data_IF_744424874098
#
_entry.id   IF_744424874098
#
_cell.length_a   1.000
_cell.length_b   1.000
_cell.length_c   1.000
_cell.angle_alpha   90.00
_cell.angle_beta   90.00
_cell.angle_gamma   90.00
#
_symmetry.space_group_name_H-M   'P 1'
#
loop_
_entity.id
_entity.type
_entity.pdbx_description
1 polymer ?
#
# COMPACT_ATOMS: atom_id res chain seq x y z
N UNK A 1 -68.45 20.10 -20.49
CA UNK A 1 -68.05 20.69 -21.47
C UNK A 1 -66.50 21.09 -22.04
N UNK A 2 -66.02 20.30 -23.34
CA UNK A 2 -64.86 20.43 -23.82
C UNK A 2 -63.90 21.10 -22.93
N UNK A 3 -62.44 20.17 -22.25
CA UNK A 3 -61.73 20.89 -23.32
C UNK A 3 -60.69 21.45 -22.42
N UNK A 4 -58.82 21.65 -22.76
CA UNK A 4 -58.01 20.78 -22.97
C UNK A 4 -57.02 21.14 -22.21
N UNK A 5 -55.88 20.33 -21.33
CA UNK A 5 -54.58 20.58 -21.28
C UNK A 5 -54.00 19.38 -20.47
N UNK A 6 -53.60 17.68 -20.67
CA UNK A 6 -52.58 17.45 -21.71
C UNK A 6 -51.02 17.95 -20.67
N UNK A 7 -50.40 16.65 -20.37
CA UNK A 7 -48.98 16.23 -20.61
C UNK A 7 -48.77 14.64 -19.77
N UNK A 8 -48.84 13.70 -20.33
CA UNK A 8 -47.65 12.92 -20.52
C UNK A 8 -47.11 12.42 -19.07
N UNK A 9 -46.93 11.41 -18.90
CA UNK A 9 -46.71 10.05 -19.78
C UNK A 9 -45.75 9.55 -19.92
N UNK A 10 -45.47 8.19 -19.39
CA UNK A 10 -44.20 7.52 -19.26
C UNK A 10 -43.51 7.06 -18.18
N UNK A 11 -43.91 5.97 -17.32
CA UNK A 11 -43.22 4.34 -17.75
C UNK A 11 -41.81 4.17 -17.46
N UNK A 12 -42.30 2.92 -16.80
CA UNK A 12 -41.13 1.86 -16.86
C UNK A 12 -39.19 2.42 -17.01
N UNK A 13 -38.50 1.72 -16.11
CA UNK A 13 -37.07 1.73 -15.94
C UNK A 13 -36.63 1.05 -15.02
N UNK A 14 -36.45 0.16 -14.90
CA UNK A 14 -35.65 -0.85 -13.76
C UNK A 14 -34.37 -0.57 -14.20
N UNK A 15 -33.44 0.30 -13.68
CA UNK A 15 -31.97 0.11 -14.09
C UNK A 15 -31.37 -0.81 -13.19
N UNK A 16 -30.99 -1.79 -13.98
CA UNK A 16 -29.95 -2.70 -13.32
C UNK A 16 -28.52 -2.24 -13.87
N UNK A 17 -28.31 -1.26 -12.81
CA UNK A 17 -26.54 -1.28 -13.07
C UNK A 17 -25.77 -2.22 -13.00
N UNK A 18 -25.62 -2.96 -14.26
CA UNK A 18 -24.56 -4.21 -14.30
C UNK A 18 -23.01 -3.22 -14.21
N UNK A 19 -22.72 -3.06 -12.92
CA UNK A 19 -21.40 -2.34 -12.77
C UNK A 19 -20.22 -3.54 -13.70
N UNK A 20 -19.70 -3.08 -15.04
CA UNK A 20 -18.78 -4.16 -15.65
C UNK A 20 -17.64 -3.24 -14.91
N UNK A 21 -16.70 -4.16 -14.34
CA UNK A 21 -15.99 -3.53 -13.55
C UNK A 21 -14.59 -3.80 -15.28
N UNK A 22 -14.95 -3.03 -15.87
CA UNK A 22 -13.33 -3.11 -17.02
C UNK A 22 -12.37 -2.87 -16.45
N UNK A 23 -11.20 -3.95 -15.95
CA UNK A 23 -10.19 -3.95 -15.20
C UNK A 23 -9.40 -3.36 -16.37
N UNK A 24 -8.64 -1.85 -16.58
CA UNK A 24 -8.02 -1.07 -17.57
C UNK A 24 -6.91 -1.67 -16.81
N UNK A 25 -6.36 -2.60 -16.95
CA UNK A 25 -4.52 -2.82 -16.92
C UNK A 25 -3.62 -2.27 -17.51
N UNK A 26 -3.20 -0.91 -17.18
CA UNK A 26 -2.03 0.23 -17.74
C UNK A 26 -0.86 -0.98 -17.74
N UNK A 27 -0.07 -0.26 -18.86
CA UNK A 27 1.16 -1.43 -18.97
C UNK A 27 2.30 -1.38 -17.65
N UNK A 28 2.43 -2.30 -16.47
CA UNK A 28 3.89 -1.55 -16.02
C UNK A 28 4.97 -2.02 -17.06
N UNK A 29 5.50 -0.97 -17.31
CA UNK A 29 7.25 -0.73 -17.90
C UNK A 29 8.37 -0.67 -16.67
N UNK A 30 9.18 -1.58 -16.42
CA UNK A 30 10.24 -1.36 -15.88
C UNK A 30 10.52 -0.85 -14.14
N UNK A 31 11.28 -1.83 -13.25
CA UNK A 31 11.97 -0.95 -12.51
C UNK A 31 13.38 -2.34 -12.49
N UNK A 32 14.45 -1.85 -12.73
CA UNK A 32 15.41 -2.30 -12.69
C UNK A 32 15.84 -1.99 -11.35
N UNK A 33 16.11 -2.93 -10.41
CA UNK A 33 16.73 -2.65 -9.03
C UNK A 33 18.12 -4.27 -9.26
N UNK A 34 19.02 -2.98 -9.73
CA UNK A 34 20.88 -3.93 -8.99
C UNK A 34 20.89 -4.02 -8.01
N UNK A 35 20.56 -5.19 -7.30
CA UNK A 35 21.47 -5.69 -6.32
C UNK A 35 21.61 -7.25 -6.40
N UNK A 36 22.61 -8.03 -5.70
CA UNK A 36 23.46 -9.58 -6.17
C UNK A 36 22.06 -10.40 -6.21
N UNK A 37 21.67 -10.02 -7.51
CA UNK A 37 20.60 -11.63 -8.03
C UNK A 37 19.27 -10.33 -8.39
N UNK A 38 19.01 -10.55 -9.67
CA UNK A 38 18.03 -9.51 -9.93
C UNK A 38 17.01 -10.96 -11.01
N UNK A 39 15.68 -10.64 -10.98
CA UNK A 39 14.70 -11.13 -11.43
C UNK A 39 14.26 -9.78 -12.55
N UNK A 40 14.36 -10.10 -13.78
CA UNK A 40 13.98 -8.78 -15.13
C UNK A 40 12.79 -9.44 -15.86
N UNK A 41 11.79 -9.11 -15.38
CA UNK A 41 10.59 -9.63 -16.98
C UNK A 41 10.25 -8.55 -17.39
N UNK A 42 10.32 -9.02 -18.67
CA UNK A 42 9.84 -7.59 -19.82
C UNK A 42 8.69 -8.12 -20.49
N UNK A 43 7.72 -7.78 -20.04
CA UNK A 43 6.15 -7.96 -20.93
C UNK A 43 5.96 -6.94 -21.91
N UNK A 44 5.97 -7.24 -23.61
CA UNK A 44 5.68 -6.51 -24.47
C UNK A 44 4.14 -6.70 -24.53
N UNK A 45 3.63 -5.60 -24.47
CA UNK A 45 2.21 -5.40 -24.93
C UNK A 45 1.86 -5.85 -26.43
N UNK A 46 0.44 -6.17 -26.40
CA UNK A 46 -0.61 -6.71 -27.37
C UNK A 46 0.25 -7.85 -28.26
N UNK A 47 1.33 -8.05 -28.61
CA UNK A 47 1.75 -9.21 -29.52
C UNK A 47 1.92 -10.55 -28.89
N UNK A 48 1.47 -10.87 -27.52
CA UNK A 48 1.96 -11.82 -26.60
C UNK A 48 3.25 -12.48 -26.95
N UNK A 49 4.19 -11.46 -26.98
CA UNK A 49 6.18 -11.92 -26.12
C UNK A 49 6.52 -10.86 -25.27
N UNK A 50 7.11 -11.56 -24.67
CA UNK A 50 7.62 -11.51 -23.85
C UNK A 50 9.29 -12.10 -23.74
N UNK A 51 9.82 -11.56 -22.45
CA UNK A 51 11.34 -12.19 -21.82
C UNK A 51 11.29 -12.23 -20.37
N UNK A 52 11.69 -13.12 -19.78
CA UNK A 52 12.26 -13.26 -18.63
C UNK A 52 13.83 -13.77 -18.51
N UNK A 53 13.92 -13.12 -17.13
CA UNK A 53 15.75 -13.39 -16.70
C UNK A 53 15.93 -13.50 -15.19
N UNK A 54 16.34 -14.31 -14.43
CA UNK A 54 16.52 -14.63 -12.93
C UNK A 54 17.87 -14.90 -13.11
N UNK A 55 18.58 -14.28 -12.18
CA UNK A 55 20.27 -14.70 -11.66
C UNK A 55 20.25 -15.14 -10.23
N UNK A 56 20.48 -16.11 -9.73
CA UNK A 56 20.56 -15.88 -8.17
C UNK A 56 21.42 -17.23 -7.90
N UNK A 57 22.28 -17.37 -7.16
CA UNK A 57 23.12 -18.50 -6.42
C UNK A 57 24.04 -19.41 -7.30
N UNK A 58 24.25 -18.52 -8.89
CA UNK A 58 25.40 -19.37 -9.69
C UNK A 58 24.41 -20.20 -11.06
N UNK A 59 22.66 -19.68 -10.31
CA UNK A 59 22.18 -20.38 -11.37
C UNK A 59 21.51 -19.03 -12.29
N UNK A 60 21.34 -19.42 -13.54
CA UNK A 60 20.82 -17.74 -14.39
C UNK A 60 19.68 -18.69 -15.01
N UNK A 61 18.34 -18.34 -15.50
CA UNK A 61 17.63 -18.74 -15.88
C UNK A 61 16.92 -17.49 -16.66
N UNK A 62 16.41 -17.76 -17.80
CA UNK A 62 15.95 -17.21 -19.13
C UNK A 62 15.22 -17.52 -19.99
N UNK A 63 13.95 -17.30 -20.31
CA UNK A 63 12.95 -17.56 -21.06
C UNK A 63 12.35 -16.59 -21.65
N UNK A 64 12.64 -16.64 -23.25
CA UNK A 64 11.89 -16.05 -24.45
C UNK A 64 10.31 -16.76 -24.76
N UNK A 65 9.20 -15.79 -24.77
CA UNK A 65 7.72 -16.20 -25.54
C UNK A 65 7.23 -15.24 -26.55
N UNK A 66 6.54 -15.88 -27.97
CA UNK A 66 5.78 -15.50 -28.32
C UNK A 66 4.62 -16.32 -28.71
N UNK A 67 3.51 -15.09 -28.49
CA UNK A 67 2.29 -15.85 -28.84
C UNK A 67 1.55 -16.45 -27.47
N UNK A 68 0.89 -17.55 -27.20
CA UNK A 68 0.00 -17.45 -26.05
C UNK A 68 0.18 -19.00 -25.52
N UNK A 69 0.40 -18.80 -24.16
CA UNK A 69 0.63 -20.53 -23.64
C UNK A 69 -0.09 -20.36 -22.68
N UNK A 70 -0.50 -21.53 -21.84
CA UNK A 70 -1.02 -21.80 -20.68
C UNK A 70 -0.12 -23.07 -19.65
N UNK A 71 0.46 -23.19 -18.65
CA UNK A 71 1.38 -24.25 -18.01
C UNK A 71 -0.11 -25.47 -18.28
N UNK A 72 0.22 -26.20 -17.87
CA UNK A 72 -0.41 -27.27 -16.67
C UNK A 72 0.07 -27.24 -15.14
N UNK A 73 -0.68 -27.96 -14.38
CA UNK A 73 -0.40 -27.79 -12.99
C UNK A 73 0.41 -28.12 -12.95
N UNK A 74 1.35 -28.93 -13.16
CA UNK A 74 2.63 -29.50 -12.38
C UNK A 74 3.46 -28.42 -13.25
N UNK A 75 3.08 -27.49 -14.24
CA UNK A 75 4.30 -26.77 -14.66
C UNK A 75 5.30 -27.26 -15.55
N UNK A 76 5.73 -28.48 -15.90
CA UNK A 76 6.59 -29.92 -16.36
C UNK A 76 6.25 -29.63 -17.78
N UNK A 77 4.42 -29.33 -17.91
CA UNK A 77 3.99 -28.96 -19.90
C UNK A 77 3.16 -27.94 -19.66
N UNK A 78 2.37 -28.17 -20.86
CA UNK A 78 1.72 -26.59 -21.66
C UNK A 78 0.51 -27.26 -21.69
N UNK A 79 -0.65 -26.79 -21.55
CA UNK A 79 -2.23 -27.25 -21.81
C UNK A 79 -2.56 -26.89 -22.89
N UNK A 80 -1.86 -25.56 -23.55
CA UNK A 80 -1.75 -24.71 -24.91
C UNK A 80 -0.97 -24.04 -24.80
N UNK A 81 -0.37 -24.22 -26.05
CA UNK A 81 0.60 -23.08 -26.67
C UNK A 81 0.17 -22.56 -28.18
N UNK A 82 0.02 -21.29 -28.74
CA UNK A 82 -0.31 -21.27 -30.26
C UNK A 82 1.11 -19.54 -30.17
N UNK A 83 2.68 -20.14 -30.57
CA UNK A 83 3.56 -19.68 -30.71
C UNK A 83 4.87 -20.25 -30.36
N UNK A 84 5.66 -19.72 -29.51
CA UNK A 84 6.77 -20.50 -29.12
C UNK A 84 7.50 -19.84 -27.53
N UNK A 85 7.99 -20.95 -26.75
CA UNK A 85 8.29 -20.76 -25.75
C UNK A 85 9.70 -21.37 -25.47
N UNK A 86 11.30 -20.64 -25.76
CA UNK A 86 12.23 -21.01 -25.10
C UNK A 86 12.76 -20.65 -23.95
N UNK A 87 13.51 -21.53 -23.10
CA UNK A 87 13.63 -21.70 -21.89
C UNK A 87 14.91 -22.30 -21.94
N UNK A 88 16.11 -21.33 -21.27
CA UNK A 88 16.96 -21.47 -20.86
C UNK A 88 17.74 -21.30 -19.65
N UNK A 89 18.95 -22.48 -19.34
CA UNK A 89 19.12 -22.49 -17.42
C UNK A 89 20.69 -22.72 -17.97
N UNK A 90 21.66 -21.88 -16.71
CA UNK A 90 22.73 -21.77 -16.91
C UNK A 90 23.17 -22.03 -15.23
N UNK A 91 23.75 -23.39 -15.06
CA UNK A 91 24.31 -23.56 -13.87
C UNK A 91 25.76 -23.66 -13.82
N UNK A 92 26.43 -23.50 -12.93
CA UNK A 92 27.87 -23.98 -13.13
C UNK A 92 28.58 -24.30 -14.07
N UNK A 93 28.38 -23.22 -14.91
CA UNK A 93 28.67 -23.44 -16.77
C UNK A 93 28.14 -24.30 -17.62
N UNK A 94 27.26 -25.57 -16.84
CA UNK A 94 26.03 -26.42 -17.62
C UNK A 94 25.34 -25.49 -17.79
N UNK A 95 25.18 -25.29 -19.64
CA UNK A 95 23.99 -25.13 -20.45
C UNK A 95 23.39 -25.73 -20.93
N UNK A 96 21.61 -25.75 -20.66
CA UNK A 96 20.68 -26.35 -21.21
C UNK A 96 19.23 -25.76 -21.44
N UNK A 97 19.32 -26.00 -22.67
CA UNK A 97 17.70 -25.18 -23.46
C UNK A 97 16.57 -26.03 -23.53
N UNK A 98 15.55 -25.63 -23.78
CA UNK A 98 14.47 -26.50 -24.72
C UNK A 98 13.70 -25.33 -24.90
N UNK A 99 12.74 -25.94 -26.02
CA UNK A 99 12.20 -25.04 -26.97
C UNK A 99 10.98 -26.00 -27.30
N UNK A 100 9.86 -25.03 -27.37
CA UNK A 100 8.38 -25.18 -27.51
C UNK A 100 7.78 -24.76 -28.45
N UNK A 101 7.41 -25.32 -29.63
CA UNK A 101 6.64 -24.71 -30.82
C UNK A 101 5.14 -25.19 -30.74
N UNK A 102 4.24 -24.58 -30.72
CA UNK A 102 2.82 -24.53 -30.82
C UNK A 102 1.80 -24.08 -32.04
N UNK A 103 1.12 -24.52 -32.64
CA UNK A 103 0.27 -24.03 -33.84
C UNK A 103 -1.16 -24.04 -33.99
N UNK A 104 -1.90 -24.69 -32.82
CA UNK A 104 -3.12 -24.89 -32.40
C UNK A 104 -3.52 -26.39 -32.76
N UNK A 105 -2.35 -27.14 -32.35
CA UNK A 105 -2.63 -28.95 -32.74
C UNK A 105 -1.22 -29.32 -31.32
N UNK A 106 -0.78 -30.59 -31.82
CA UNK A 106 0.69 -30.68 -31.17
C UNK A 106 1.66 -30.01 -30.73
N UNK A 107 2.53 -29.99 -29.73
CA UNK A 107 3.53 -29.00 -28.91
C UNK A 107 4.46 -29.97 -29.47
N UNK A 108 5.35 -29.06 -30.22
CA UNK A 108 6.75 -29.84 -30.57
C UNK A 108 7.83 -29.52 -29.55
N UNK A 109 8.61 -30.90 -29.19
CA UNK A 109 9.59 -30.25 -27.79
C UNK A 109 10.84 -30.29 -28.55
N UNK A 110 12.08 -29.43 -28.05
CA UNK A 110 13.56 -30.12 -28.07
C UNK A 110 14.41 -29.38 -27.33
N UNK A 111 15.14 -30.40 -27.30
CA UNK A 111 16.07 -29.99 -25.86
C UNK A 111 17.33 -30.14 -26.26
N UNK A 112 18.45 -29.11 -25.73
CA UNK A 112 19.70 -29.34 -25.40
C UNK A 112 20.44 -29.26 -24.61
N UNK A 113 21.35 -29.85 -24.53
CA UNK A 113 22.71 -29.88 -23.45
C UNK A 113 23.86 -29.41 -23.59
N UNK A 114 24.71 -28.62 -23.21
CA UNK A 114 26.08 -28.29 -23.84
C UNK A 114 25.88 -27.77 -25.33
N UNK A 115 24.85 -26.86 -25.88
CA UNK A 115 24.78 -26.70 -27.01
C UNK A 115 24.40 -27.66 -28.27
N UNK A 116 24.23 -29.06 -28.37
CA UNK A 116 23.57 -30.25 -28.60
C UNK A 116 22.67 -30.92 -28.53
N UNK A 117 21.88 -31.09 -29.54
CA UNK A 117 20.49 -31.53 -29.78
C UNK A 117 20.63 -32.89 -28.74
N UNK A 118 19.38 -33.26 -28.54
CA UNK A 118 18.85 -34.15 -27.52
C UNK A 118 18.45 -35.24 -28.48
N UNK A 119 18.71 -36.44 -29.07
CA UNK A 119 17.90 -37.38 -30.24
C UNK A 119 16.93 -37.83 -29.77
N UNK A 120 16.85 -38.84 -28.11
CA UNK A 120 16.08 -39.30 -27.66
C UNK A 120 15.02 -38.71 -26.77
N UNK A 121 13.84 -38.82 -27.92
CA UNK A 121 12.63 -38.18 -27.34
C UNK A 121 12.15 -38.27 -25.96
N UNK A 122 12.41 -39.26 -25.23
CA UNK A 122 11.85 -38.95 -23.87
C UNK A 122 13.00 -38.38 -23.02
N UNK A 123 14.43 -38.59 -22.98
CA UNK A 123 15.43 -37.55 -22.36
C UNK A 123 14.90 -35.84 -22.82
N UNK A 124 14.69 -35.88 -24.34
CA UNK A 124 14.61 -34.39 -24.38
C UNK A 124 13.34 -33.87 -23.51
N UNK A 125 11.85 -34.89 -23.71
CA UNK A 125 10.85 -34.43 -23.04
C UNK A 125 11.23 -34.00 -21.50
N UNK A 126 11.89 -35.18 -20.89
CA UNK A 126 12.21 -35.10 -19.12
C UNK A 126 13.07 -33.59 -18.94
N UNK A 127 14.31 -33.67 -19.81
CA UNK A 127 15.21 -32.28 -19.72
C UNK A 127 13.89 -31.06 -20.07
N UNK A 128 13.25 -30.97 -20.73
CA UNK A 128 12.05 -29.81 -21.45
C UNK A 128 11.10 -29.79 -20.30
N UNK A 129 10.90 -31.04 -19.73
CA UNK A 129 9.81 -30.20 -18.39
C UNK A 129 10.67 -29.64 -17.26
N UNK A 130 11.87 -30.41 -16.87
CA UNK A 130 12.71 -29.67 -15.80
C UNK A 130 12.92 -27.88 -16.11
N UNK A 131 13.14 -27.83 -17.22
CA UNK A 131 13.36 -26.34 -17.78
C UNK A 131 12.11 -25.44 -17.54
N UNK A 132 11.16 -25.74 -18.04
CA UNK A 132 9.83 -25.57 -18.17
C UNK A 132 9.08 -25.10 -16.59
N UNK A 133 9.36 -25.98 -15.95
CA UNK A 133 8.95 -26.14 -14.27
C UNK A 133 9.52 -24.87 -13.51
N UNK A 134 11.13 -25.47 -13.54
CA UNK A 134 12.05 -24.12 -13.25
C UNK A 134 11.50 -23.10 -13.83
N UNK A 135 11.35 -22.31 -14.97
CA UNK A 135 10.88 -21.08 -15.18
C UNK A 135 9.34 -20.80 -15.05
N UNK A 136 8.46 -21.79 -14.91
CA UNK A 136 7.13 -21.99 -13.89
C UNK A 136 7.66 -21.17 -12.58
N UNK A 137 8.29 -22.11 -11.92
CA UNK A 137 8.65 -21.77 -10.39
C UNK A 137 9.48 -20.51 -10.28
N UNK A 138 9.97 -19.94 -11.44
CA UNK A 138 11.06 -18.85 -10.99
C UNK A 138 10.36 -16.91 -11.51
N UNK A 139 9.57 -17.31 -12.60
CA UNK A 139 9.16 -16.37 -13.18
C UNK A 139 7.51 -15.65 -12.64
N UNK A 140 6.66 -16.12 -12.18
CA UNK A 140 5.36 -15.59 -12.03
C UNK A 140 4.42 -15.70 -13.10
N UNK A 141 5.37 -16.03 -14.88
CA UNK A 141 4.35 -15.55 -15.81
C UNK A 141 3.23 -16.57 -15.58
N UNK A 142 2.02 -15.72 -16.05
CA UNK A 142 1.18 -16.64 -16.05
C UNK A 142 0.49 -17.84 -14.64
N UNK A 143 0.99 -16.67 -13.60
CA UNK A 143 0.18 -17.84 -12.44
C UNK A 143 -1.12 -17.50 -12.06
N UNK A 144 -1.67 -16.47 -12.90
CA UNK A 144 -3.11 -16.78 -12.61
C UNK A 144 -4.09 -18.35 -13.18
N UNK A 145 -3.09 -18.40 -14.33
CA UNK A 145 -3.45 -19.19 -15.08
C UNK A 145 -3.10 -20.83 -14.31
N UNK A 146 -2.13 -20.50 -14.10
CA UNK A 146 -1.60 -22.33 -13.12
C UNK A 146 -1.58 -22.63 -11.32
N UNK A 147 -2.32 -21.39 -11.17
CA UNK A 147 -2.91 -21.23 -9.95
C UNK A 147 -4.18 -21.73 -9.75
N UNK A 148 -5.11 -21.54 -11.09
CA UNK A 148 -5.97 -21.94 -11.46
C UNK A 148 -6.51 -23.31 -11.29
N UNK A 149 -4.98 -24.01 -12.51
CA UNK A 149 -5.09 -25.47 -12.93
C UNK A 149 -4.59 -26.32 -11.67
N UNK A 150 -3.61 -25.47 -10.71
CA UNK A 150 -3.42 -26.18 -9.67
C UNK A 150 -4.36 -26.67 -9.21
N UNK A 151 -5.26 -24.93 -8.57
CA UNK A 151 -6.30 -25.36 -8.05
C UNK A 151 -7.81 -26.65 -8.16
N UNK A 152 -8.19 -26.62 -9.71
CA UNK A 152 -8.67 -27.58 -10.16
C UNK A 152 -8.21 -28.94 -9.87
N UNK A 153 -6.82 -29.35 -9.51
CA UNK A 153 -6.36 -30.69 -9.53
C UNK A 153 -6.64 -31.50 -8.28
N UNK A 154 -6.13 -30.26 -7.42
CA UNK A 154 -5.47 -30.47 -6.39
C UNK A 154 -6.07 -29.97 -5.13
N UNK A 155 -6.81 -28.56 -5.46
CA UNK A 155 -7.13 -28.15 -4.05
C UNK A 155 -6.24 -27.21 -3.90
N UNK A 156 -6.81 -26.31 -2.60
CA UNK A 156 -5.93 -25.20 -1.96
C UNK A 156 -4.87 -25.72 -1.51
N UNK A 157 -4.46 -26.85 -0.66
CA UNK A 157 -3.94 -27.55 -0.54
C UNK A 157 -2.62 -27.74 -1.63
N UNK A 158 -3.12 -28.00 -2.52
CA UNK A 158 -2.18 -28.42 -3.80
C UNK A 158 -1.52 -26.73 -3.91
N UNK A 159 -2.21 -25.71 -4.06
CA UNK A 159 -1.56 -24.36 -4.75
C UNK A 159 -0.72 -23.98 -3.11
N UNK A 160 -1.09 -24.11 -2.12
CA UNK A 160 0.26 -23.64 -1.14
C UNK A 160 1.27 -24.70 -0.76
N UNK A 161 1.45 -26.29 -1.31
CA UNK A 161 2.38 -26.86 -1.61
C UNK A 161 3.52 -26.13 -2.60
N UNK A 162 2.66 -25.92 -3.82
CA UNK A 162 3.37 -25.13 -4.97
C UNK A 162 4.37 -23.84 -4.52
N UNK A 163 3.52 -23.01 -4.18
CA UNK A 163 3.93 -21.62 -3.44
C UNK A 163 5.36 -21.85 -2.09
N UNK A 164 5.10 -22.91 -1.55
CA UNK A 164 6.18 -23.90 -0.95
C UNK A 164 7.87 -23.77 -2.02
N UNK A 165 7.26 -24.21 -2.97
CA UNK A 165 7.95 -24.73 -4.12
C UNK A 165 9.18 -23.36 -4.78
N UNK A 166 8.01 -22.54 -4.41
CA UNK A 166 8.68 -21.30 -5.60
C UNK A 166 10.10 -21.01 -5.27
N UNK A 167 10.34 -20.17 -6.37
CA UNK A 167 12.18 -20.01 -6.05
C UNK A 167 12.58 -18.43 -5.94
N UNK A 168 11.72 -17.58 -6.51
CA UNK A 168 11.70 -15.93 -6.42
C UNK A 168 10.54 -15.94 -5.78
N UNK A 169 11.10 -14.54 -4.71
CA UNK A 169 10.34 -13.79 -4.26
C UNK A 169 8.96 -12.81 -4.85
N UNK A 170 9.45 -12.90 -6.45
CA UNK A 170 8.42 -12.42 -7.44
C UNK A 170 7.46 -13.30 -7.73
N UNK A 171 7.68 -14.28 -8.15
CA UNK A 171 7.11 -15.48 -8.09
C UNK A 171 5.59 -15.82 -7.36
N UNK A 172 6.30 -16.15 -6.05
CA UNK A 172 5.85 -16.02 -4.50
C UNK A 172 4.73 -15.05 -4.25
N UNK A 173 5.05 -13.79 -4.85
CA UNK A 173 3.81 -12.91 -4.65
C UNK A 173 3.09 -12.45 -5.95
N UNK A 174 3.36 -13.07 -7.08
CA UNK A 174 2.27 -13.37 -8.01
C UNK A 174 1.13 -14.82 -8.03
N UNK A 175 2.13 -15.19 -7.01
CA UNK A 175 0.93 -16.71 -6.60
C UNK A 175 0.25 -16.68 -5.72
N UNK A 176 0.74 -16.04 -4.70
CA UNK A 176 -0.04 -15.46 -3.34
C UNK A 176 -1.41 -14.33 -4.01
N UNK A 177 -0.79 -13.74 -4.64
CA UNK A 177 -1.93 -12.79 -5.48
C UNK A 177 -2.99 -13.48 -6.20
N UNK A 178 -2.85 -14.26 -7.37
CA UNK A 178 -3.52 -15.04 -7.93
C UNK A 178 -4.23 -15.95 -7.16
N UNK A 179 -3.98 -16.65 -5.89
CA UNK A 179 -4.58 -17.27 -5.01
C UNK A 179 -5.44 -16.48 -4.05
N UNK A 180 -5.02 -15.52 -3.44
CA UNK A 180 -5.79 -14.67 -2.83
C UNK A 180 -7.49 -14.03 -3.28
N UNK A 181 -6.84 -13.67 -4.63
CA UNK A 181 -8.07 -13.46 -5.24
C UNK A 181 -9.15 -14.48 -5.97
N UNK A 182 -8.58 -15.82 -6.26
CA UNK A 182 -9.23 -16.43 -7.04
C UNK A 182 -10.12 -17.40 -5.70
N UNK A 183 -9.51 -17.09 -4.46
CA UNK A 183 -10.54 -18.16 -3.77
C UNK A 183 -10.34 -17.26 -2.34
N UNK A 184 -11.49 -17.82 -1.49
CA UNK A 184 -11.63 -17.48 0.12
C UNK A 184 -10.82 -18.14 1.08
N UNK A 185 -10.28 -17.67 1.47
CA UNK A 185 -9.39 -18.46 2.15
C UNK A 185 -9.69 -18.25 3.73
N UNK A 186 -9.14 -19.49 4.51
CA UNK A 186 -9.34 -19.86 5.97
C UNK A 186 -8.15 -19.07 6.29
N UNK A 187 -8.43 -19.11 7.86
CA UNK A 187 -7.35 -18.71 8.81
C UNK A 187 -5.85 -19.75 8.85
N UNK A 188 -5.80 -21.33 8.71
CA UNK A 188 -4.97 -22.19 8.33
C UNK A 188 -4.02 -21.60 7.13
N UNK A 189 -4.76 -21.46 6.04
CA UNK A 189 -4.25 -21.26 4.79
C UNK A 189 -4.02 -19.53 4.60
N UNK A 190 -4.46 -18.56 5.25
CA UNK A 190 -3.97 -16.96 5.54
C UNK A 190 -2.64 -17.35 6.16
N UNK A 191 -2.56 -17.93 7.02
CA UNK A 191 -0.84 -18.36 8.30
C UNK A 191 -0.23 -19.51 7.49
N UNK A 192 0.21 -19.83 6.53
CA UNK A 192 0.76 -20.84 5.56
C UNK A 192 1.01 -20.07 4.59
N UNK A 193 0.46 -18.88 4.04
CA UNK A 193 1.25 -17.52 2.94
C UNK A 193 1.83 -16.80 4.08
N UNK A 194 1.66 -16.32 5.12
CA UNK A 194 2.26 -15.75 5.99
C UNK A 194 3.36 -16.18 5.95
N UNK A 195 3.34 -17.24 6.52
CA UNK A 195 5.04 -17.67 7.01
C UNK A 195 5.71 -18.14 5.79
N UNK A 196 5.03 -18.38 4.56
CA UNK A 196 6.05 -18.54 3.31
C UNK A 196 6.79 -16.57 3.02
N UNK A 197 5.72 -15.33 3.23
CA UNK A 197 6.14 -14.19 3.23
C UNK A 197 7.22 -13.75 4.21
N UNK A 198 7.29 -13.91 4.99
CA UNK A 198 7.69 -13.96 6.37
C UNK A 198 9.70 -14.56 5.84
N UNK A 199 9.58 -15.54 4.94
CA UNK A 199 10.55 -16.07 4.17
C UNK A 199 11.07 -15.50 3.04
N UNK A 200 10.69 -14.49 2.63
CA UNK A 200 11.31 -13.63 1.30
C UNK A 200 11.95 -12.76 1.49
N UNK A 201 13.16 -12.91 0.50
CA UNK A 201 13.78 -11.83 0.48
C UNK A 201 13.52 -10.32 -0.51
N UNK A 202 13.18 -9.09 -0.10
CA UNK A 202 12.93 -8.09 -0.88
C UNK A 202 11.81 -7.40 -0.53
N UNK A 203 11.52 -6.28 0.04
CA UNK A 203 10.45 -5.28 0.59
C UNK A 203 8.93 -5.37 -0.55
N UNK A 204 9.56 -5.30 -1.58
CA UNK A 204 8.60 -4.74 -3.08
C UNK A 204 7.74 -6.27 -3.34
N UNK A 205 8.81 -7.60 -3.03
CA UNK A 205 7.28 -8.96 -2.85
C UNK A 205 6.80 -8.93 -1.64
N UNK A 206 7.35 -8.84 -0.50
CA UNK A 206 6.80 -8.83 0.57
C UNK A 206 5.69 -7.71 1.06
N UNK A 207 5.49 -6.86 0.62
CA UNK A 207 4.90 -5.66 0.56
C UNK A 207 3.70 -5.99 -0.34
N UNK A 208 4.16 -6.49 -1.71
CA UNK A 208 2.89 -7.13 -3.09
C UNK A 208 2.08 -8.18 -2.46
N UNK A 209 2.39 -9.30 -1.70
CA UNK A 209 1.51 -10.28 -1.84
C UNK A 209 1.13 -10.11 -0.57
N UNK A 210 1.30 -9.30 0.84
CA UNK A 210 0.67 -8.93 2.17
C UNK A 210 -0.45 -8.14 1.18
N UNK A 211 -0.48 -6.86 0.61
CA UNK A 211 -1.28 -6.00 -0.19
C UNK A 211 -2.61 -7.15 -0.73
N UNK A 212 -1.96 -7.94 -1.41
CA UNK A 212 -3.33 -9.06 -1.73
C UNK A 212 -3.92 -9.77 -1.13
N UNK A 213 -3.08 -9.71 0.20
CA UNK A 213 -3.83 -11.26 0.86
C UNK A 213 -5.03 -9.92 2.01
N UNK A 214 -4.52 -8.58 2.25
CA UNK A 214 -5.31 -7.15 3.11
C UNK A 214 -6.59 -7.07 1.78
N UNK A 215 -6.45 -6.98 0.78
CA UNK A 215 -7.41 -6.37 -0.24
C UNK A 215 -8.18 -7.64 -0.52
N UNK A 216 -8.65 -8.32 -0.57
CA UNK A 216 -9.02 -9.88 -0.61
C UNK A 216 -9.79 -10.80 0.36
N UNK A 217 -8.89 -10.92 1.13
CA UNK A 217 -9.32 -11.46 2.46
C UNK A 217 -10.00 -10.84 3.74
N UNK A 218 -10.24 -12.13 4.68
CA UNK A 218 -10.94 -11.10 5.98
C UNK A 218 -9.63 -11.69 6.84
N UNK A 219 -9.17 -10.87 8.25
CA UNK A 219 -8.41 -11.34 8.62
C UNK A 219 -8.81 -11.70 9.89
N UNK A 220 -8.74 -12.48 11.12
CA UNK A 220 -8.83 -12.94 12.00
C UNK A 220 -7.37 -11.94 13.20
N UNK A 221 -7.86 -11.44 14.29
CA UNK A 221 -6.49 -10.97 15.06
C UNK A 221 -5.53 -11.36 15.31
N UNK A 222 -5.38 -12.90 14.88
CA UNK A 222 -3.90 -13.45 15.25
C UNK A 222 -3.74 -13.25 13.78
N UNK A 223 -4.18 -13.58 12.64
CA UNK A 223 -3.60 -13.52 11.32
C UNK A 223 -3.17 -12.19 11.60
N UNK A 224 -3.85 -11.21 11.23
CA UNK A 224 -3.13 -9.78 11.78
C UNK A 224 -2.16 -9.14 12.32
N UNK A 225 -1.83 -9.28 13.40
CA UNK A 225 -0.80 -9.61 13.85
C UNK A 225 0.30 -10.51 13.44
N UNK A 226 0.15 -11.29 13.15
CA UNK A 226 1.10 -12.15 11.92
C UNK A 226 1.87 -11.34 10.61
N UNK A 227 1.01 -10.69 9.97
CA UNK A 227 0.81 -9.93 8.70
C UNK A 227 1.76 -8.83 9.40
N UNK A 228 1.43 -8.32 10.40
CA UNK A 228 2.42 -7.07 10.72
C UNK A 228 3.36 -7.53 11.55
N UNK A 229 3.96 -8.22 11.94
CA UNK A 229 4.91 -8.70 12.40
C UNK A 229 5.60 -9.04 10.60
N UNK A 230 5.17 -9.88 10.11
CA UNK A 230 6.25 -10.08 8.79
C UNK A 230 6.31 -8.63 8.32
N UNK A 231 5.65 -7.69 8.11
CA UNK A 231 5.72 -6.12 7.34
C UNK A 231 7.15 -5.81 8.19
N UNK A 232 7.22 -5.93 9.70
CA UNK A 232 8.00 -5.41 10.37
C UNK A 232 9.74 -5.85 9.73
N UNK A 233 9.65 -6.01 8.57
CA UNK A 233 10.73 -7.17 8.45
C UNK A 233 11.21 -6.31 6.93
N UNK A 234 10.39 -5.25 6.57
CA UNK A 234 10.57 -4.73 5.34
C UNK A 234 11.24 -3.55 5.93
N UNK A 235 12.46 -2.96 4.89
CA UNK A 235 13.42 -2.45 5.30
C UNK A 235 13.59 -0.35 5.02
N UNK A 236 12.75 -1.11 3.68
CA UNK A 236 12.32 0.28 2.51
C UNK A 236 11.32 0.83 3.15
N UNK A 237 11.60 2.47 3.42
CA UNK A 237 10.54 3.39 3.90
C UNK A 237 9.46 3.46 2.90
N UNK A 238 9.23 3.84 1.40
CA UNK A 238 8.56 3.49 1.17
C UNK A 238 7.22 2.36 1.03
N UNK A 239 8.25 1.37 1.04
CA UNK A 239 7.26 -0.03 0.78
C UNK A 239 6.56 -0.25 2.49
N UNK A 240 7.66 0.18 3.44
CA UNK A 240 6.71 -0.05 4.84
C UNK A 240 5.38 1.17 5.02
N UNK A 241 5.25 2.30 4.45
CA UNK A 241 4.63 3.13 4.18
C UNK A 241 3.29 2.49 3.83
N UNK A 242 3.20 1.97 2.57
CA UNK A 242 1.99 1.51 1.45
C UNK A 242 1.76 0.63 2.49
N UNK A 243 2.34 -0.24 3.58
CA UNK A 243 1.93 -1.28 3.86
C UNK A 243 0.88 -0.87 5.23
N UNK A 244 1.07 -0.04 5.88
CA UNK A 244 0.64 0.51 6.82
C UNK A 244 -0.66 1.55 6.32
N UNK A 245 -0.75 2.54 5.14
CA UNK A 245 -1.71 2.23 4.22
C UNK A 245 -2.64 1.01 3.88
N UNK A 246 -1.80 0.06 3.37
CA UNK A 246 -3.15 -1.20 2.95
C UNK A 246 -3.70 -1.44 4.41
N UNK A 247 -3.43 -1.75 5.26
CA UNK A 247 -3.60 -2.10 7.12
C UNK A 247 -4.72 -1.09 7.50
N UNK A 248 -4.58 0.21 7.01
CA UNK A 248 -5.55 1.14 7.54
C UNK A 248 -6.70 0.90 5.91
N UNK A 249 -6.79 0.96 5.23
CA UNK A 249 -7.71 0.46 4.25
C UNK A 249 -8.29 -0.91 4.41
N UNK A 250 -7.96 -1.26 5.39
CA UNK A 250 -8.37 -2.98 5.35
C UNK A 250 -9.30 -2.95 6.84
N UNK A 251 -8.50 -1.93 7.75
CA UNK A 251 -9.48 -1.84 9.10
C UNK A 251 -8.88 -2.68 9.77
N UNK A 252 -8.14 -2.11 10.87
CA UNK A 252 -7.57 -3.29 12.09
C UNK A 252 -8.39 -2.79 13.81
N UNK A 253 -8.42 -4.01 14.14
CA UNK A 253 -8.99 -3.82 15.44
C UNK A 253 -8.17 -2.74 16.49
N UNK A 254 -8.18 -2.24 17.93
CA UNK A 254 -7.44 -1.56 18.31
C UNK A 254 -6.36 -2.05 18.86
N UNK A 255 -6.39 -3.35 18.93
CA UNK A 255 -4.91 -4.11 19.32
C UNK A 255 -4.17 -3.93 18.26
N UNK A 256 -4.57 -4.52 17.15
CA UNK A 256 -3.76 -4.32 15.50
C UNK A 256 -2.92 -3.25 15.35
N UNK A 257 -3.85 -1.75 15.23
CA UNK A 257 -3.70 -0.72 15.46
C UNK A 257 -2.45 -0.55 16.14
N UNK A 258 -2.43 -0.60 17.31
CA UNK A 258 -1.20 -0.43 18.73
C UNK A 258 0.23 -0.75 17.66
N UNK A 259 -0.12 -2.04 17.46
CA UNK A 259 0.89 -3.13 16.76
C UNK A 259 1.75 -2.09 15.65
N UNK A 260 0.45 -2.04 14.59
CA UNK A 260 0.85 -1.40 13.26
C UNK A 260 1.26 -0.29 13.47
N UNK A 261 1.17 0.73 14.57
CA UNK A 261 1.61 1.91 15.19
C UNK A 261 3.27 2.06 14.86
N UNK A 262 3.60 0.87 15.68
CA UNK A 262 4.81 0.71 15.82
C UNK A 262 6.06 0.29 14.49
N UNK A 263 5.09 0.15 13.56
CA UNK A 263 6.01 0.45 12.34
C UNK A 263 6.68 1.66 11.96
N UNK A 264 5.78 2.69 12.12
CA UNK A 264 6.94 3.45 11.84
C UNK A 264 7.55 4.14 12.41
N UNK A 265 8.38 3.06 13.56
CA UNK A 265 9.79 3.31 14.20
C UNK A 265 10.08 2.90 13.32
N UNK A 266 10.49 2.03 11.86
CA UNK A 266 11.05 1.62 11.30
C UNK A 266 11.10 2.79 9.80
N UNK A 267 10.06 3.50 10.34
CA UNK A 267 10.79 4.98 8.55
C UNK A 267 11.47 5.65 9.37
N UNK A 268 12.20 6.38 8.39
CA UNK A 268 12.99 7.45 8.53
C UNK A 268 12.63 8.99 8.58
N UNK A 269 11.96 8.67 6.99
CA UNK A 269 11.57 10.25 6.08
C UNK A 269 10.53 10.34 6.88
N UNK A 270 10.31 11.87 7.40
CA UNK A 270 8.93 12.89 8.17
C UNK A 270 7.57 12.85 7.05
N UNK A 271 7.94 12.98 5.91
CA UNK A 271 6.72 12.69 4.86
C UNK A 271 6.24 11.30 4.51
N UNK A 272 7.11 10.08 4.51
CA UNK A 272 6.63 8.67 4.81
C UNK A 272 5.72 8.83 5.60
N UNK A 273 6.23 9.28 7.37
CA UNK A 273 6.05 8.73 8.49
C UNK A 273 4.34 9.68 8.51
N UNK A 274 4.61 11.56 7.75
CA UNK A 274 3.24 11.21 7.57
C UNK A 274 2.25 10.89 7.25
N UNK A 275 2.48 10.63 5.82
CA UNK A 275 1.24 9.76 4.94
C UNK A 275 0.93 8.45 5.62
N UNK A 276 1.54 7.56 6.11
CA UNK A 276 1.03 6.35 6.81
C UNK A 276 0.09 6.88 8.25
N UNK A 277 0.77 7.99 8.80
CA UNK A 277 0.00 8.26 10.54
C UNK A 277 -1.17 9.12 9.68
N UNK A 278 -1.42 9.73 8.57
CA UNK A 278 -2.44 10.21 7.94
C UNK A 278 -3.20 9.45 7.37
N UNK A 279 -2.89 7.71 7.37
CA UNK A 279 -4.30 6.73 6.22
C UNK A 279 -4.80 6.11 7.77
N UNK A 280 -4.60 6.12 8.97
CA UNK A 280 -5.12 6.24 10.02
C UNK A 280 -5.93 7.20 10.25
N UNK A 281 -5.52 8.56 10.63
CA UNK A 281 -6.12 9.39 11.09
C UNK A 281 -7.66 10.44 10.41
N UNK A 282 -7.08 9.44 8.99
CA UNK A 282 -8.04 9.73 7.48
C UNK A 282 -9.50 8.06 7.94
N UNK A 283 -8.82 7.38 8.35
CA UNK A 283 -9.92 6.03 8.67
C UNK A 283 -11.42 6.20 9.75
N UNK A 284 -12.38 6.71 8.71
CA UNK A 284 -13.30 6.68 10.13
C UNK A 284 -14.11 5.72 10.99
N UNK A 285 -13.44 4.84 10.92
CA UNK A 285 -13.27 3.62 11.94
C UNK A 285 -12.43 3.44 13.06
N UNK A 286 -11.55 3.98 13.07
CA UNK A 286 -10.70 4.73 14.18
C UNK A 286 -11.53 5.24 15.60
N UNK A 287 -11.56 5.23 17.07
CA UNK A 287 -12.01 6.04 17.67
C UNK A 287 -11.18 7.32 18.43
N UNK A 288 -11.93 8.03 18.81
CA UNK A 288 -11.04 9.37 19.57
C UNK A 288 -9.65 8.63 20.51
N UNK A 289 -9.87 7.88 20.96
CA UNK A 289 -8.64 7.61 21.94
C UNK A 289 -7.25 7.40 20.65
N UNK A 290 -7.19 6.09 19.79
CA UNK A 290 -6.89 5.93 18.95
C UNK A 290 -5.86 6.80 17.60
N UNK A 291 -7.16 8.27 17.41
CA UNK A 291 -6.64 8.83 16.86
C UNK A 291 -5.92 10.24 17.39
N UNK A 292 -5.84 10.21 18.90
CA UNK A 292 -5.29 10.95 19.93
C UNK A 292 -3.78 10.36 19.84
N UNK A 293 -3.81 8.60 20.27
CA UNK A 293 -2.62 8.19 20.22
C UNK A 293 -1.59 8.72 18.91
N UNK A 294 -2.25 8.29 17.89
CA UNK A 294 -1.28 8.36 16.54
C UNK A 294 -0.54 9.80 16.37
N UNK A 295 -1.70 11.18 17.06
CA UNK A 295 -1.29 12.33 16.94
C UNK A 295 0.01 13.26 18.06
N UNK A 296 -0.50 11.95 19.16
CA UNK A 296 0.97 11.93 19.56
C UNK A 296 2.61 11.30 19.12
N UNK A 297 2.11 9.93 18.74
CA UNK A 297 3.31 9.48 18.05
C UNK A 297 3.78 10.48 16.70
N UNK A 298 2.59 11.10 15.88
CA UNK A 298 3.50 11.95 15.07
C UNK A 298 4.01 13.15 15.69
N UNK A 299 3.65 13.78 16.69
CA UNK A 299 4.68 14.77 17.48
C UNK A 299 5.87 14.22 17.90
N UNK A 300 5.71 12.69 18.04
CA UNK A 300 7.45 12.46 18.83
C UNK A 300 8.16 11.87 17.26
N UNK A 301 7.67 11.51 16.39
CA UNK A 301 8.14 10.49 15.05
C UNK A 301 8.49 11.70 14.09
N UNK A 302 7.83 12.74 14.02
CA UNK A 302 8.06 14.12 12.26
C UNK A 302 8.82 14.87 13.56
N UNK A 303 9.89 15.11 12.39
CA UNK A 303 10.66 16.90 13.07
C UNK A 303 10.64 17.14 12.29
N UNK A 304 9.95 17.39 10.77
CA UNK A 304 9.43 18.74 10.23
C UNK A 304 7.83 19.18 10.29
N UNK A 305 8.24 20.17 10.34
CA UNK A 305 7.08 21.35 10.95
C UNK A 305 5.90 21.31 10.00
N UNK A 306 6.09 21.04 8.68
CA UNK A 306 5.32 21.10 7.62
C UNK A 306 5.09 20.09 7.87
N UNK A 307 5.54 18.66 7.98
CA UNK A 307 4.22 17.14 7.61
C UNK A 307 4.12 16.87 9.00
N UNK A 308 4.63 17.44 10.11
CA UNK A 308 3.52 17.82 11.52
C UNK A 308 2.49 18.26 11.41
N UNK A 309 2.23 19.53 10.85
CA UNK A 309 1.48 20.03 10.38
C UNK A 309 0.22 19.54 9.68
N UNK A 310 0.15 19.08 8.47
CA UNK A 310 0.03 18.37 7.72
C UNK A 310 -1.22 16.85 7.98
N UNK A 311 0.31 16.19 9.76
CA UNK A 311 -0.87 14.73 10.31
C UNK A 311 -1.90 15.31 11.01
N UNK A 312 -1.34 16.70 11.86
CA UNK A 312 -2.69 17.16 12.62
C UNK A 312 -3.84 17.53 11.74
N UNK A 313 -3.56 18.31 10.07
CA UNK A 313 -4.73 18.48 9.44
C UNK A 313 -5.24 17.08 9.15
N UNK A 314 -4.99 15.95 8.95
CA UNK A 314 -5.48 14.65 8.75
C UNK A 314 -6.30 14.04 9.55
N UNK A 315 -6.15 14.65 10.98
CA UNK A 315 -7.75 14.23 12.05
C UNK A 315 -8.52 14.70 11.68
N UNK A 316 -8.72 16.12 10.89
CA UNK A 316 -9.75 16.48 10.03
C UNK A 316 -10.77 16.86 11.31
N UNK A 317 -12.05 16.94 11.17
CA UNK A 317 -12.97 17.37 12.28
C UNK A 317 -13.19 16.86 13.25
N UNK A 318 -12.22 15.73 14.19
CA UNK A 318 -12.02 15.15 15.22
C UNK A 318 -11.15 15.98 15.87
N UNK A 319 -10.50 17.08 15.67
CA UNK A 319 -9.58 17.81 16.29
C UNK A 319 -10.33 18.95 17.33
N UNK A 320 -11.99 18.87 16.96
CA UNK A 320 -12.62 19.59 17.73
C UNK A 320 -13.47 18.92 18.53
N UNK A 321 -12.97 17.75 18.95
CA UNK A 321 -13.62 17.08 20.04
C UNK A 321 -12.50 17.21 21.45
N UNK A 322 -12.91 16.77 22.54
CA UNK A 322 -11.99 17.02 23.89
C UNK A 322 -10.85 16.36 23.54
N UNK A 323 -10.68 15.04 23.29
CA UNK A 323 -9.36 13.92 23.62
C UNK A 323 -8.56 14.33 22.51
N UNK A 324 -9.04 14.60 21.28
CA UNK A 324 -8.05 14.87 19.97
C UNK A 324 -7.97 16.05 19.99
N UNK A 325 -8.37 16.86 20.44
CA UNK A 325 -8.19 18.01 19.91
C UNK A 325 -7.13 18.14 21.08
N UNK A 326 -7.31 18.00 22.62
CA UNK A 326 -5.76 18.08 23.60
C UNK A 326 -4.71 17.11 22.89
N UNK A 327 -4.77 15.98 22.01
CA UNK A 327 -3.64 15.62 21.57
C UNK A 327 -3.00 16.76 20.15
N UNK A 328 -4.10 16.97 19.36
CA UNK A 328 -3.46 18.31 18.47
C UNK A 328 -2.75 19.19 19.40
N UNK A 329 -3.34 19.78 20.36
CA UNK A 329 -2.72 20.96 20.83
C UNK A 329 -1.39 20.57 21.08
N UNK A 330 -0.97 19.02 21.77
CA UNK A 330 0.37 18.58 21.99
C UNK A 330 1.23 18.56 20.84
N UNK A 331 0.48 17.95 19.77
CA UNK A 331 1.57 18.03 18.65
C UNK A 331 1.89 19.57 17.75
N UNK A 332 0.89 20.46 17.83
CA UNK A 332 0.93 21.84 17.26
C UNK A 332 1.97 22.02 18.38
N UNK A 333 2.30 22.38 19.20
CA UNK A 333 3.39 22.84 20.47
C UNK A 333 4.50 22.13 20.05
N UNK A 334 4.67 21.19 19.32
CA UNK A 334 6.08 20.92 18.94
C UNK A 334 6.41 21.45 17.84
N UNK A 335 5.31 22.11 16.97
CA UNK A 335 5.90 22.64 15.90
C UNK A 335 6.51 23.71 15.96
N UNK A 336 7.97 23.88 15.83
CA UNK A 336 9.00 25.28 16.14
C UNK A 336 8.93 26.12 15.31
N UNK A 337 8.48 26.21 14.06
CA UNK A 337 8.50 26.97 12.42
C UNK A 337 7.01 28.02 12.79
N UNK A 338 7.24 29.11 13.23
CA UNK A 338 6.51 30.07 13.36
C UNK A 338 5.09 30.47 12.40
N UNK A 339 5.57 29.80 10.92
CA UNK A 339 4.34 30.10 10.09
C UNK A 339 3.69 28.66 10.28
N UNK A 340 3.81 27.24 10.08
CA UNK A 340 2.97 26.37 10.39
C UNK A 340 2.29 26.12 11.73
N UNK A 341 2.80 26.48 12.81
CA UNK A 341 2.16 26.34 13.73
C UNK A 341 1.38 27.85 14.22
N UNK A 342 1.18 28.85 13.08
CA UNK A 342 0.21 29.69 13.48
C UNK A 342 -0.86 29.35 12.54
N UNK A 343 -0.88 28.63 10.65
CA UNK A 343 -2.11 27.65 10.14
C UNK A 343 -2.42 26.64 11.04
N UNK A 344 -1.83 25.80 11.64
CA UNK A 344 -2.23 24.62 12.83
C UNK A 344 -2.94 25.10 13.70
N UNK A 345 -2.78 26.40 13.94
CA UNK A 345 -3.98 26.95 15.40
C UNK A 345 -4.89 27.23 14.52
N UNK A 346 -4.99 28.36 13.42
CA UNK A 346 -6.00 28.78 12.51
C UNK A 346 -6.82 27.56 12.21
N UNK A 347 -6.61 26.62 11.73
CA UNK A 347 -7.46 25.48 11.36
C UNK A 347 -8.05 24.92 12.11
N UNK A 348 -7.31 24.83 13.45
CA UNK A 348 -7.38 24.17 14.94
C UNK A 348 -8.86 25.02 14.88
N UNK A 349 -8.91 25.94 15.16
CA UNK A 349 -9.67 27.14 15.65
C UNK A 349 -11.03 27.08 15.08
N UNK A 350 -10.80 26.75 13.44
CA UNK A 350 -11.89 26.89 12.74
C UNK A 350 -12.71 25.52 13.15
N UNK A 351 -12.06 24.53 13.70
CA UNK A 351 -12.97 23.30 14.25
C UNK A 351 -13.89 22.99 15.47
N UNK A 352 -12.65 24.01 16.84
CA UNK A 352 -13.48 23.99 17.79
C UNK A 352 -14.69 24.36 18.58
N UNK A 353 -15.49 23.67 19.13
CA UNK A 353 -16.81 24.27 19.50
C UNK A 353 -16.73 25.33 20.54
N UNK A 354 -17.93 26.09 20.30
CA UNK A 354 -17.70 27.05 21.49
C UNK A 354 -17.78 27.01 22.87
N UNK A 355 -18.16 25.65 23.60
CA UNK A 355 -18.15 25.31 24.51
C UNK A 355 -16.56 24.77 25.08
N UNK A 356 -15.66 24.00 24.28
CA UNK A 356 -14.46 23.13 24.12
C UNK A 356 -13.88 23.51 25.16
N UNK A 357 -12.76 22.88 25.72
CA UNK A 357 -11.94 23.53 26.88
C UNK A 357 -10.62 23.78 26.42
N UNK A 358 -10.19 23.27 25.23
CA UNK A 358 -8.97 23.62 24.17
C UNK A 358 -9.06 24.76 23.83
N UNK A 359 -9.67 25.61 24.00
CA UNK A 359 -9.56 27.35 23.40
C UNK A 359 -8.76 27.56 24.22
N UNK A 360 -8.74 27.75 25.74
CA UNK A 360 -7.13 28.37 26.93
C UNK A 360 -5.58 28.28 26.16
N UNK A 361 -5.97 26.52 25.92
CA UNK A 361 -4.63 26.03 25.29
C UNK A 361 -3.91 26.52 23.98
N UNK A 362 -5.29 26.38 22.87
CA UNK A 362 -4.74 27.27 21.75
C UNK A 362 -4.32 28.41 22.05
N UNK A 363 -5.22 29.39 22.76
CA UNK A 363 -4.15 31.02 22.99
C UNK A 363 -2.72 30.74 23.59
N UNK A 364 -2.79 29.52 24.07
CA UNK A 364 -1.54 29.76 25.09
C UNK A 364 -0.39 29.40 24.23
N UNK A 365 -0.60 28.22 22.99
CA UNK A 365 0.05 27.76 21.75
C UNK A 365 0.36 29.49 21.06
N UNK A 366 -0.42 30.00 20.77
CA UNK A 366 -0.09 31.42 19.57
C UNK A 366 0.54 32.29 20.98
N UNK A 367 0.13 32.39 21.84
CA UNK A 367 0.95 32.88 23.04
C UNK A 367 2.65 32.58 22.58
N UNK A 368 3.09 31.88 22.75
CA UNK A 368 4.03 31.29 22.40
C UNK A 368 5.00 31.04 20.80
N UNK A 369 4.14 31.63 19.59
CA UNK A 369 4.79 31.77 18.72
C UNK A 369 6.56 32.55 18.57
N UNK A 370 7.27 32.32 17.77
CA UNK A 370 8.50 33.10 18.10
C UNK A 370 8.01 33.83 16.95
N UNK A 371 7.86 35.07 16.82
CA UNK A 371 8.22 36.26 15.79
C UNK A 371 6.69 37.34 15.79
N UNK A 372 6.72 38.16 16.09
CA UNK A 372 5.82 39.32 16.14
C UNK A 372 4.66 39.32 15.02
N UNK A 373 5.24 38.86 14.28
CA UNK A 373 3.69 38.77 12.80
C UNK A 373 3.23 37.62 12.92
N UNK A 374 4.14 36.54 12.51
CA UNK A 374 2.91 35.48 12.66
C UNK A 374 2.05 35.39 14.47
N UNK A 375 2.62 35.53 15.45
CA UNK A 375 1.77 35.61 16.68
C UNK A 375 0.74 37.05 16.90
N UNK A 376 0.71 37.98 16.07
CA UNK A 376 -0.16 38.71 16.04
C UNK A 376 -1.46 38.12 15.41
N UNK A 377 -1.00 37.44 13.79
CA UNK A 377 -1.84 36.65 12.60
C UNK A 377 -2.73 35.63 13.67
N UNK A 378 -1.71 34.87 14.62
CA UNK A 378 -2.33 33.91 15.41
C UNK A 378 -4.10 34.60 15.92
N UNK A 379 -3.34 35.79 17.14
CA UNK A 379 -3.90 36.38 18.00
C UNK A 379 -5.22 36.71 16.76
N UNK A 380 -5.18 37.85 15.79
CA UNK A 380 -6.34 37.87 14.92
C UNK A 380 -7.24 36.79 14.37
N UNK A 381 -6.63 35.65 14.19
CA UNK A 381 -7.50 34.45 13.88
C UNK A 381 -8.62 34.39 15.17
N UNK A 382 -7.17 34.32 16.46
CA UNK A 382 -8.56 33.37 17.30
C UNK A 382 -9.29 34.19 17.88
N UNK A 383 -9.08 35.58 17.83
CA UNK A 383 -10.16 36.70 17.80
C UNK A 383 -11.14 36.71 17.18
N UNK A 384 -11.19 36.27 16.30
CA UNK A 384 -12.36 36.47 14.74
C UNK A 384 -13.23 35.13 15.47
N UNK A 385 -12.50 33.92 16.35
CA UNK A 385 -12.99 32.77 16.59
C UNK A 385 -13.81 32.29 17.66
N UNK A 386 -12.94 32.37 17.85
CA UNK A 386 -13.07 32.38 19.96
C UNK A 386 -14.57 32.37 20.32
N UNK A 387 -15.28 31.91 21.17
CA UNK A 387 -16.00 32.26 21.71
C UNK A 387 -15.83 33.68 22.75
N UNK A 388 -16.71 34.48 22.84
CA UNK A 388 -17.07 35.78 23.55
C UNK A 388 -16.48 35.71 25.02
N UNK A 389 -15.90 35.16 25.96
CA UNK A 389 -15.98 35.08 27.14
C UNK A 389 -14.68 35.43 27.87
N UNK A 390 -14.80 36.11 29.14
CA UNK A 390 -13.74 36.84 29.59
C UNK A 390 -12.43 36.79 30.04
N UNK A 391 -12.42 35.25 30.05
CA UNK A 391 -11.00 34.70 29.51
C UNK A 391 -10.54 34.45 28.93
N UNK A 392 -10.84 34.00 27.85
CA UNK A 392 -10.18 34.23 26.74
C UNK A 392 -9.64 35.69 25.96
N UNK A 393 -10.99 36.48 26.31
CA UNK A 393 -10.23 37.84 25.89
C UNK A 393 -9.48 38.35 26.56
N UNK A 394 -8.82 37.88 28.04
CA UNK A 394 -7.98 38.29 28.78
C UNK A 394 -6.78 37.64 28.54
N UNK A 395 -7.24 36.19 27.97
CA UNK A 395 -5.51 35.88 27.38
C UNK A 395 -4.97 36.18 26.74
N UNK A 396 -5.87 36.67 25.16
CA UNK A 396 -5.65 37.16 23.91
C UNK A 396 -4.79 38.45 23.79
N UNK A 397 -5.53 39.59 25.05
CA UNK A 397 -5.16 40.66 25.54
C UNK A 397 -3.23 40.85 26.11
N UNK A 398 -3.20 39.48 26.73
CA UNK A 398 -2.06 39.26 27.39
C UNK A 398 -1.08 38.34 26.37
N UNK A 399 -1.54 37.91 25.30
CA UNK A 399 -1.04 37.34 24.06
C UNK A 399 -0.17 38.55 23.15
N UNK A 400 -1.22 39.69 23.33
CA UNK A 400 -1.28 40.63 22.15
C UNK A 400 0.32 41.88 22.49
N UNK A 401 -0.27 41.88 24.42
CA UNK A 401 0.49 42.26 25.17
C UNK A 401 2.57 41.85 24.57
N UNK A 402 2.51 40.50 24.60
CA UNK A 402 3.45 40.24 24.66
C UNK A 402 4.59 40.21 23.31
N UNK A 403 3.95 40.82 22.55
CA UNK A 403 4.41 41.13 20.90
C UNK A 403 5.24 42.25 21.26
N UNK A 404 7.00 42.11 20.72
CA UNK A 404 7.84 43.04 20.98
C UNK A 404 7.83 44.51 19.96
N UNK A 405 7.07 44.22 18.62
CA UNK A 405 6.99 45.00 17.77
C UNK A 405 5.63 46.22 18.27
N UNK A 406 6.11 47.16 18.38
CA UNK A 406 4.89 48.23 18.64
C UNK A 406 3.81 48.19 17.33
N UNK A 407 4.70 48.03 15.92
CA UNK A 407 3.48 48.18 15.38
C UNK A 407 2.72 46.91 15.02
N UNK A 408 3.25 45.62 15.26
CA UNK A 408 2.10 44.69 15.61
C UNK A 408 1.59 44.14 16.66
N UNK A 409 2.20 44.80 17.28
CA UNK A 409 1.44 44.77 18.84
C UNK A 409 0.18 45.56 18.52
N UNK A 410 0.33 47.24 18.32
CA UNK A 410 -0.59 48.09 18.14
C UNK A 410 -2.01 47.13 17.43
N UNK A 411 -2.04 46.25 16.03
CA UNK A 411 -2.70 45.77 14.86
C UNK A 411 -3.24 44.91 15.64
N UNK A 412 -2.68 43.76 16.53
CA UNK A 412 -3.26 42.45 17.70
C UNK A 412 -4.04 43.04 18.61
N UNK A 413 -3.50 44.07 19.38
CA UNK A 413 -4.73 45.36 19.95
C UNK A 413 -5.74 45.31 19.49
N UNK A 414 -5.75 46.63 18.16
CA UNK A 414 -7.24 46.52 17.39
C UNK A 414 -7.97 45.33 17.01
N UNK A 415 -7.44 44.41 17.07
CA UNK A 415 -8.37 42.90 16.55
C UNK A 415 -8.80 42.97 17.33
N UNK A 416 -8.93 42.99 18.96
CA UNK A 416 -9.56 42.50 20.54
C UNK A 416 -10.54 43.46 21.23
N UNK A 417 -10.99 44.57 20.31
CA UNK A 417 -11.79 45.46 20.08
C UNK A 417 -12.83 45.74 19.29
#
# INVERSE_FOLDING_TARGET
MRSHLTAFGVGAGFSLFVAAIVAIAAPKVSDAVSEKGGVHIVNIGRGGSGSFHLKEDGLNVSADWKGKFAFAADGRTLSSLKGEVEVVSVEKDAKRKAVFEGGGGDIQISAYAGGEKIDAEDEAAELAGDLLQLFARSSGVNADQRVSAIMAESGKAGVIAEIGDLRSAHAVGAYIEAFAQSAKLDAGEISALIDRIAMLEGDYSKRTAISAILKTQTLGEENEVRIIQAAKTIEGDHELRLMIEDLAEHGVNARSLSIASNLVEGIEGDHEIRLALSAFLENDAIDDVDAASLLDLAATSIDGDYELRLAVEAAGDRVGGETVGAAAIRAIGSIEGAHDRRIAIDDMADRLSADSSNWTALIELAAAIDGDYERRLAIEALSSKAPDRPAYRAALKQAAASISSEHERRLALESLD
#
